data_IF_174705169675
#
_entry.id   IF_174705169675
#
_cell.length_a   1.000
_cell.length_b   1.000
_cell.length_c   1.000
_cell.angle_alpha   90.00
_cell.angle_beta   90.00
_cell.angle_gamma   90.00
#
_symmetry.space_group_name_H-M   'P 1'
#
loop_
_entity.id
_entity.type
_entity.pdbx_description
1 polymer ?
#
# COMPACT_ATOMS: atom_id res chain seq x y z
N UNK A 1 -3.17 39.70 4.28
CA UNK A 1 -4.40 38.46 4.44
C UNK A 1 -3.42 37.58 4.69
N UNK A 2 -4.16 36.62 5.59
CA UNK A 2 -3.14 35.71 6.25
C UNK A 2 -4.31 34.43 4.94
N UNK A 3 -3.43 34.00 3.77
CA UNK A 3 -3.75 32.99 3.06
C UNK A 3 -4.45 31.83 3.17
N UNK A 4 -3.87 31.07 4.45
CA UNK A 4 -3.52 29.69 5.16
C UNK A 4 -4.33 30.35 6.50
N UNK A 5 -5.47 29.07 6.85
CA UNK A 5 -5.69 29.44 8.05
C UNK A 5 -5.18 28.47 8.80
N UNK A 6 -4.94 29.82 10.47
CA UNK A 6 -4.23 29.19 11.40
C UNK A 6 -4.85 28.05 12.12
N UNK A 7 -3.74 27.06 12.38
CA UNK A 7 -4.12 25.64 12.63
C UNK A 7 -4.49 25.70 14.14
N UNK A 8 -5.54 25.50 14.72
CA UNK A 8 -6.12 25.89 16.01
C UNK A 8 -5.14 24.57 16.86
N UNK A 9 -4.84 24.77 18.08
CA UNK A 9 -3.90 24.34 19.33
C UNK A 9 -4.74 22.49 19.45
N UNK A 10 -5.66 22.36 18.88
CA UNK A 10 -6.30 21.12 19.08
C UNK A 10 -6.33 20.18 18.04
N UNK A 11 -5.37 20.37 17.55
CA UNK A 11 -5.10 19.77 15.91
C UNK A 11 -4.12 18.70 15.38
N UNK A 12 -3.59 18.00 16.32
CA UNK A 12 -2.57 17.05 15.76
C UNK A 12 -3.34 15.88 15.66
N UNK A 13 -4.10 15.40 16.49
CA UNK A 13 -4.96 14.25 15.94
C UNK A 13 -5.21 14.24 14.85
N UNK A 14 -6.40 15.26 14.58
CA UNK A 14 -6.73 15.75 12.98
C UNK A 14 -5.63 16.17 12.06
N UNK A 15 -4.64 16.44 12.40
CA UNK A 15 -3.69 16.18 11.06
C UNK A 15 -2.90 14.87 11.08
N UNK A 16 -2.79 14.15 11.93
CA UNK A 16 -2.35 12.86 11.78
C UNK A 16 -3.49 11.95 11.62
N UNK A 17 -4.89 12.02 11.58
CA UNK A 17 -5.84 11.34 11.48
C UNK A 17 -5.72 11.61 9.41
N UNK A 18 -5.88 12.80 9.17
CA UNK A 18 -5.83 13.66 7.84
C UNK A 18 -4.76 12.43 6.99
N UNK A 19 -3.36 12.97 7.44
CA UNK A 19 -2.25 12.36 6.94
C UNK A 19 -2.26 10.49 7.02
N UNK A 20 -3.09 10.15 8.24
CA UNK A 20 -3.55 8.37 7.99
C UNK A 20 -4.23 8.31 6.73
N UNK A 21 -5.16 8.88 6.77
CA UNK A 21 -6.41 8.53 5.73
C UNK A 21 -5.73 8.95 4.46
N UNK A 22 -4.87 10.08 4.35
CA UNK A 22 -4.63 9.70 3.02
C UNK A 22 -3.03 8.88 2.97
N UNK A 23 -2.15 8.39 3.73
CA UNK A 23 -1.49 7.05 3.47
C UNK A 23 -2.45 6.09 3.50
N UNK A 24 -3.57 6.00 3.59
CA UNK A 24 -4.30 4.79 4.14
C UNK A 24 -5.13 4.80 2.12
N UNK A 25 -5.37 5.70 1.53
CA UNK A 25 -5.79 5.86 0.76
C UNK A 25 -4.66 5.35 -0.16
N UNK A 26 -3.71 6.08 -0.40
CA UNK A 26 -2.64 5.59 -1.30
C UNK A 26 -1.93 3.93 -1.35
N UNK A 27 -2.31 3.45 0.32
CA UNK A 27 -2.14 1.98 0.40
C UNK A 27 -3.14 1.39 -0.89
N UNK A 28 -4.42 0.87 -0.13
CA UNK A 28 -5.54 0.61 -0.94
C UNK A 28 -5.16 0.77 -2.54
N UNK A 29 -4.63 2.28 -2.66
CA UNK A 29 -4.44 2.26 -4.39
C UNK A 29 -3.42 1.80 -5.00
N UNK A 30 -2.25 1.19 -3.91
CA UNK A 30 -1.08 0.92 -4.35
C UNK A 30 -1.30 -0.69 -4.31
N UNK A 31 -2.12 -1.32 -3.42
CA UNK A 31 -2.34 -2.46 -3.38
C UNK A 31 -3.32 -3.21 -4.39
N UNK A 32 -4.26 -2.08 -5.06
CA UNK A 32 -5.14 -2.70 -5.74
C UNK A 32 -4.67 -2.61 -7.25
N UNK A 33 -3.68 -1.71 -7.47
CA UNK A 33 -2.94 -1.40 -8.57
C UNK A 33 -2.15 -2.21 -8.59
N UNK A 34 -1.30 -3.02 -7.61
CA UNK A 34 -0.29 -4.32 -7.92
C UNK A 34 -1.33 -5.38 -8.08
N UNK A 35 -2.44 -5.82 -7.36
CA UNK A 35 -3.43 -6.73 -7.79
C UNK A 35 -3.77 -7.27 -9.04
N UNK A 36 -4.22 -5.86 -10.29
CA UNK A 36 -4.67 -5.59 -11.17
C UNK A 36 -3.51 -5.99 -11.94
N UNK A 37 -2.49 -5.42 -11.87
CA UNK A 37 -0.99 -5.88 -12.61
C UNK A 37 -0.89 -7.73 -12.64
N UNK A 38 -1.30 -8.05 -11.80
CA UNK A 38 -0.84 -9.41 -11.56
C UNK A 38 -1.94 -10.21 -12.45
N UNK A 39 -2.90 -10.06 -12.08
CA UNK A 39 -4.21 -10.31 -13.29
C UNK A 39 -3.84 -10.42 -14.22
N UNK A 40 -3.50 -9.38 -15.21
CA UNK A 40 -3.38 -8.40 -16.63
C UNK A 40 -2.09 -9.48 -16.37
N UNK A 41 -1.44 -9.78 -16.31
CA UNK A 41 0.37 -10.40 -16.57
C UNK A 41 0.20 -11.97 -16.42
N UNK A 42 -1.52 -12.51 -15.56
CA UNK A 42 -1.49 -13.97 -15.48
C UNK A 42 -2.23 -14.29 -16.99
N UNK A 43 -3.44 -13.35 -17.26
CA UNK A 43 -4.08 -13.41 -18.59
C UNK A 43 -3.46 -13.39 -19.36
N UNK A 44 -2.09 -12.43 -19.61
CA UNK A 44 -1.52 -12.48 -20.93
C UNK A 44 -0.46 -13.47 -21.04
N UNK A 45 0.25 -14.24 -19.92
CA UNK A 45 0.55 -15.07 -19.62
C UNK A 45 0.06 -16.72 -20.37
N UNK A 46 -1.15 -16.86 -19.68
CA UNK A 46 -2.30 -17.80 -20.09
C UNK A 46 -2.46 -17.52 -21.77
N UNK A 47 -2.76 -16.47 -22.56
CA UNK A 47 -3.09 -16.41 -23.16
C UNK A 47 -1.95 -16.17 -24.24
N UNK A 48 -0.87 -16.20 -23.91
CA UNK A 48 0.76 -16.27 -24.68
C UNK A 48 1.15 -18.15 -24.34
N UNK A 49 0.76 -18.46 -23.33
CA UNK A 49 0.86 -20.18 -23.30
C UNK A 49 0.25 -20.46 -24.50
N UNK A 50 -1.58 -20.38 -24.41
CA UNK A 50 -2.16 -20.98 -25.12
C UNK A 50 -1.79 -20.68 -26.71
N UNK A 51 -1.28 -19.77 -27.38
CA UNK A 51 -0.84 -19.39 -28.83
C UNK A 51 0.33 -19.63 -29.01
N UNK A 52 1.16 -20.70 -27.91
CA UNK A 52 2.74 -21.06 -28.21
C UNK A 52 2.50 -22.68 -28.13
N UNK A 53 1.84 -23.01 -27.24
CA UNK A 53 1.23 -24.08 -27.36
C UNK A 53 0.82 -24.69 -28.56
N UNK A 54 -0.68 -24.05 -29.42
CA UNK A 54 -1.07 -23.85 -30.39
C UNK A 54 0.01 -23.87 -31.48
N UNK A 55 0.97 -23.23 -31.50
CA UNK A 55 1.77 -22.97 -32.40
C UNK A 55 2.80 -24.22 -32.33
N UNK A 56 3.01 -24.64 -31.40
CA UNK A 56 4.02 -25.95 -31.33
C UNK A 56 3.11 -26.67 -31.67
N UNK A 57 1.84 -27.44 -31.34
CA UNK A 57 1.27 -28.50 -31.99
C UNK A 57 1.35 -28.39 -33.27
N UNK A 58 0.69 -27.37 -34.13
CA UNK A 58 0.53 -27.36 -35.97
C UNK A 58 2.16 -27.48 -36.16
N UNK A 59 3.22 -27.35 -35.84
CA UNK A 59 4.72 -27.61 -36.14
C UNK A 59 4.19 -29.14 -36.15
N UNK A 60 4.14 -29.80 -34.81
CA UNK A 60 4.13 -31.37 -34.64
C UNK A 60 3.94 -31.84 -35.90
N UNK A 61 2.05 -31.40 -36.38
CA UNK A 61 1.03 -32.22 -36.95
C UNK A 61 1.74 -31.56 -38.71
N UNK A 62 2.09 -30.36 -38.93
CA UNK A 62 2.55 -30.29 -40.17
C UNK A 62 3.96 -31.16 -40.49
N UNK A 63 4.78 -31.05 -39.49
CA UNK A 63 5.99 -31.72 -39.41
C UNK A 63 5.68 -33.59 -39.79
N UNK A 64 4.86 -33.66 -39.18
CA UNK A 64 4.64 -35.45 -38.89
C UNK A 64 3.44 -35.62 -40.67
N UNK A 65 2.90 -34.88 -40.65
CA UNK A 65 2.51 -34.98 -42.55
C UNK A 65 3.30 -34.86 -43.60
N UNK A 66 4.64 -34.23 -43.37
CA UNK A 66 5.53 -34.01 -44.37
C UNK A 66 6.16 -35.08 -44.29
N UNK A 67 6.79 -35.94 -43.10
CA UNK A 67 7.69 -37.07 -43.01
C UNK A 67 7.33 -38.34 -43.38
N UNK A 68 5.29 -38.33 -43.45
CA UNK A 68 4.47 -38.96 -44.20
C UNK A 68 4.70 -39.36 -46.19
N UNK A 69 4.89 -37.94 -45.87
CA UNK A 69 4.56 -37.35 -47.74
C UNK A 69 6.39 -37.77 -48.48
N UNK A 70 6.84 -37.61 -47.79
CA UNK A 70 8.43 -38.25 -48.10
C UNK A 70 8.78 -39.21 -47.78
N UNK A 71 7.95 -40.20 -47.12
CA UNK A 71 7.73 -41.67 -47.20
C UNK A 71 8.63 -41.94 -45.95
N UNK A 72 9.20 -41.28 -44.73
CA UNK A 72 10.02 -41.20 -43.67
C UNK A 72 8.47 -41.83 -42.84
N UNK A 73 8.21 -43.06 -41.98
CA UNK A 73 7.38 -43.42 -41.40
C UNK A 73 7.42 -43.35 -40.02
N UNK A 74 9.19 -43.56 -39.72
CA UNK A 74 9.48 -43.52 -38.26
C UNK A 74 9.90 -41.99 -37.59
N UNK A 75 10.23 -40.99 -38.66
CA UNK A 75 10.42 -39.59 -38.79
C UNK A 75 9.44 -38.89 -37.57
N UNK A 76 9.36 -37.87 -36.82
CA UNK A 76 8.76 -36.85 -36.51
C UNK A 76 7.37 -37.34 -35.58
N UNK A 77 7.35 -38.36 -34.88
CA UNK A 77 6.29 -38.69 -34.28
C UNK A 77 6.01 -38.09 -33.08
N UNK A 78 4.71 -37.93 -33.31
CA UNK A 78 3.80 -37.01 -31.92
C UNK A 78 3.96 -38.17 -30.91
N UNK A 79 4.47 -37.46 -29.87
CA UNK A 79 4.45 -38.59 -28.42
C UNK A 79 3.30 -38.83 -27.95
N UNK A 80 2.41 -38.07 -27.68
CA UNK A 80 0.57 -38.01 -27.60
C UNK A 80 -0.11 -38.96 -28.09
N UNK A 81 0.81 -39.05 -29.00
CA UNK A 81 -0.27 -40.35 -30.07
C UNK A 81 -0.29 -41.29 -30.22
N UNK A 82 -0.92 -42.45 -30.51
CA UNK A 82 -0.81 -44.24 -31.29
C UNK A 82 0.18 -44.02 -32.47
N UNK A 83 0.87 -45.20 -32.10
CA UNK A 83 1.60 -44.91 -33.67
C UNK A 83 0.50 -45.44 -34.89
N UNK A 84 -0.77 -45.77 -34.43
CA UNK A 84 -2.06 -45.67 -35.31
C UNK A 84 -2.25 -44.50 -36.16
N UNK A 85 -2.39 -43.78 -35.50
CA UNK A 85 -3.25 -41.92 -35.24
C UNK A 85 -2.21 -41.74 -35.92
N UNK A 86 -0.42 -41.26 -35.61
CA UNK A 86 0.58 -41.30 -35.71
C UNK A 86 0.95 -41.30 -37.47
N UNK A 87 0.29 -42.68 -38.16
CA UNK A 87 0.48 -43.24 -39.78
C UNK A 87 -0.74 -42.72 -40.17
N UNK A 88 -1.75 -42.12 -39.93
CA UNK A 88 -3.38 -41.81 -40.66
C UNK A 88 -2.93 -40.48 -40.60
N UNK A 89 -3.05 -40.11 -42.44
CA UNK A 89 -3.05 -38.69 -42.96
C UNK A 89 -4.47 -38.43 -43.04
N UNK A 90 -5.54 -38.62 -43.07
CA UNK A 90 -6.73 -38.20 -42.91
C UNK A 90 -6.80 -37.54 -41.23
N UNK A 91 -6.61 -38.19 -40.14
CA UNK A 91 -6.55 -37.82 -38.76
C UNK A 91 -5.64 -36.36 -38.60
N UNK A 92 -4.48 -36.85 -39.52
CA UNK A 92 -3.56 -35.71 -38.76
C UNK A 92 -3.89 -34.22 -40.15
N UNK A 93 -4.26 -34.59 -40.89
CA UNK A 93 -5.12 -33.73 -41.43
C UNK A 93 -6.41 -32.74 -40.93
N UNK A 94 -7.25 -33.52 -40.57
CA UNK A 94 -8.46 -33.17 -39.57
C UNK A 94 -8.05 -32.22 -38.32
N UNK A 95 -7.10 -32.90 -37.54
CA UNK A 95 -6.33 -32.47 -36.54
C UNK A 95 -5.65 -31.10 -36.20
N UNK A 96 -4.80 -30.84 -37.70
CA UNK A 96 -4.23 -29.87 -38.28
C UNK A 96 -5.47 -28.59 -38.51
N UNK A 97 -6.65 -28.83 -39.31
CA UNK A 97 -7.45 -28.14 -39.54
C UNK A 97 -8.16 -27.62 -38.19
N UNK A 98 -8.41 -28.31 -37.20
CA UNK A 98 -9.18 -28.00 -36.26
C UNK A 98 -8.34 -27.28 -35.59
N UNK A 99 -6.98 -27.22 -35.45
CA UNK A 99 -6.02 -26.41 -34.62
C UNK A 99 -5.79 -25.02 -35.54
N UNK A 100 -6.39 -24.44 -36.62
CA UNK A 100 -5.88 -23.78 -37.75
C UNK A 100 -7.11 -23.11 -37.37
N UNK A 101 -8.14 -23.73 -36.74
CA UNK A 101 -9.67 -23.15 -36.92
C UNK A 101 -10.06 -21.95 -35.33
N UNK A 102 -9.14 -23.05 -34.60
CA UNK A 102 -9.65 -22.49 -33.26
C UNK A 102 -7.97 -21.43 -33.26
N UNK A 103 -7.49 -20.74 -33.93
CA UNK A 103 -6.33 -19.96 -34.09
C UNK A 103 -7.04 -18.63 -34.45
N UNK A 104 -8.38 -18.60 -35.42
CA UNK A 104 -8.43 -17.62 -36.34
C UNK A 104 -9.98 -16.87 -35.26
N UNK A 105 -10.22 -17.77 -34.12
CA UNK A 105 -11.11 -17.25 -33.05
C UNK A 105 -10.63 -16.34 -31.88
N UNK A 106 -9.28 -16.03 -31.96
CA UNK A 106 -8.63 -15.18 -31.15
C UNK A 106 -8.90 -13.77 -31.82
N UNK A 107 -9.55 -13.63 -30.93
CA UNK A 107 -9.58 -11.96 -30.61
C UNK A 107 -8.92 -11.55 -29.49
N UNK A 108 -8.09 -10.86 -29.75
CA UNK A 108 -8.32 -9.34 -28.74
C UNK A 108 -8.98 -9.13 -27.88
N UNK A 109 -9.03 -9.40 -26.20
CA UNK A 109 -10.05 -9.31 -25.55
C UNK A 109 -10.41 -7.48 -25.02
N UNK A 110 -11.66 -7.27 -25.29
CA UNK A 110 -12.06 -5.77 -25.63
C UNK A 110 -12.07 -5.55 -24.31
N UNK A 111 -11.11 -3.80 -23.93
CA UNK A 111 -10.67 -3.24 -23.20
C UNK A 111 -12.10 -2.71 -22.09
N UNK A 112 -11.94 -3.71 -21.03
CA UNK A 112 -12.71 -3.26 -19.98
C UNK A 112 -12.68 -1.82 -19.20
N UNK A 113 -14.06 -1.42 -18.85
CA UNK A 113 -13.78 -0.40 -17.93
C UNK A 113 -12.44 -0.09 -16.88
N UNK A 114 -12.56 -1.33 -16.08
CA UNK A 114 -11.42 -1.57 -15.50
C UNK A 114 -10.43 -1.41 -16.03
N UNK A 115 -9.62 -1.67 -17.53
CA UNK A 115 -9.08 -1.55 -18.61
C UNK A 115 -8.57 -0.01 -18.57
N UNK A 116 -9.60 0.99 -18.36
CA UNK A 116 -9.72 2.11 -18.98
C UNK A 116 -8.82 2.87 -18.07
N UNK A 117 -9.09 2.41 -16.46
CA UNK A 117 -9.01 3.41 -15.37
C UNK A 117 -7.52 2.67 -14.94
N UNK A 118 -6.69 1.95 -15.13
CA UNK A 118 -5.88 1.13 -14.95
C UNK A 118 -4.86 1.47 -16.44
N UNK A 119 -5.13 1.18 -17.95
CA UNK A 119 -4.55 2.30 -18.76
C UNK A 119 -3.71 3.42 -18.55
N UNK A 120 -3.98 4.18 -17.96
CA UNK A 120 -3.19 5.31 -17.26
C UNK A 120 -1.76 4.35 -16.45
N UNK A 121 -2.17 3.94 -15.31
CA UNK A 121 -1.16 2.69 -14.70
C UNK A 121 -0.02 2.27 -15.72
N UNK A 122 -0.96 1.45 -16.70
CA UNK A 122 0.22 1.05 -17.70
C UNK A 122 0.99 1.41 -18.35
N UNK A 123 -0.02 2.72 -19.07
CA UNK A 123 0.93 3.30 -20.57
C UNK A 123 1.93 3.79 -19.72
N UNK A 124 2.56 3.77 -18.78
CA UNK A 124 3.66 4.53 -18.36
C UNK A 124 4.21 3.49 -17.14
N UNK A 125 4.57 2.53 -16.83
CA UNK A 125 4.86 1.34 -15.56
C UNK A 125 5.74 2.05 -15.11
N UNK A 126 6.74 2.61 -15.60
CA UNK A 126 7.67 3.33 -15.15
C UNK A 126 7.38 4.74 -14.67
N UNK A 127 6.56 5.14 -15.43
CA UNK A 127 6.02 6.82 -14.60
C UNK A 127 4.66 6.87 -13.12
N UNK A 128 4.02 5.19 -13.38
CA UNK A 128 2.89 5.11 -12.27
C UNK A 128 4.14 4.91 -10.90
N UNK A 129 4.53 3.97 -10.80
CA UNK A 129 6.14 3.36 -10.21
C UNK A 129 6.72 5.09 -9.42
N UNK A 130 6.90 6.04 -10.78
CA UNK A 130 7.34 7.13 -9.77
C UNK A 130 6.63 8.24 -9.56
N UNK A 131 5.45 7.92 -9.71
CA UNK A 131 4.07 8.81 -9.25
C UNK A 131 3.88 8.35 -7.41
N UNK A 132 4.13 6.62 -7.48
CA UNK A 132 3.94 6.07 -6.52
C UNK A 132 5.12 6.61 -5.13
N UNK A 133 6.40 6.65 -5.94
CA UNK A 133 7.63 7.06 -5.05
C UNK A 133 6.91 8.02 -4.65
N UNK A 134 6.82 9.30 -5.58
CA UNK A 134 6.68 10.65 -5.26
C UNK A 134 5.68 11.11 -4.12
N UNK A 135 4.69 10.40 -4.83
CA UNK A 135 3.17 10.33 -3.64
C UNK A 135 3.97 9.77 -1.76
N UNK A 136 4.84 8.72 -1.75
CA UNK A 136 5.36 8.39 -0.59
C UNK A 136 6.06 9.47 -0.19
N UNK A 137 6.71 9.90 -0.85
CA UNK A 137 8.01 10.88 -0.24
C UNK A 137 7.29 12.16 0.15
N UNK A 138 6.69 12.86 -0.69
CA UNK A 138 5.30 13.31 -0.34
C UNK A 138 4.78 13.49 0.90
N UNK A 139 3.87 12.46 1.15
CA UNK A 139 3.17 11.85 2.34
C UNK A 139 4.37 11.76 3.46
N UNK A 140 5.72 11.34 3.25
CA UNK A 140 6.48 11.34 4.30
C UNK A 140 7.00 12.52 5.01
N UNK A 141 7.09 13.49 4.11
CA UNK A 141 7.74 14.67 4.05
C UNK A 141 6.90 15.89 4.67
N UNK A 142 5.35 15.43 4.46
CA UNK A 142 4.20 16.41 5.18
C UNK A 142 4.11 15.99 6.43
N UNK A 143 4.21 14.71 6.58
CA UNK A 143 4.44 14.17 7.86
C UNK A 143 5.32 14.32 9.26
N UNK A 144 6.30 14.61 8.26
CA UNK A 144 7.52 14.64 9.34
C UNK A 144 7.60 16.62 9.72
N UNK A 145 7.35 16.93 8.81
CA UNK A 145 7.70 18.37 8.46
C UNK A 145 6.11 19.14 9.26
N UNK A 146 5.06 18.43 8.87
CA UNK A 146 3.82 19.04 9.63
C UNK A 146 4.28 18.97 11.16
N UNK A 147 4.95 18.05 11.66
CA UNK A 147 4.85 17.24 13.01
C UNK A 147 6.24 18.21 13.64
N UNK A 148 7.39 18.21 12.53
CA UNK A 148 8.45 19.11 13.36
C UNK A 148 8.25 20.96 13.73
N UNK A 149 6.59 20.97 12.60
CA UNK A 149 6.38 22.32 12.48
C UNK A 149 5.21 22.84 13.64
N UNK A 150 4.68 21.60 14.44
CA UNK A 150 3.82 21.64 15.76
C UNK A 150 4.66 21.44 17.01
N UNK A 151 5.45 20.47 16.87
CA UNK A 151 6.50 20.57 17.86
C UNK A 151 6.95 21.86 18.39
N UNK A 152 7.83 22.23 17.52
CA UNK A 152 8.32 23.71 17.44
C UNK A 152 7.22 25.46 18.17
N UNK A 153 6.37 25.45 17.08
CA UNK A 153 5.64 26.23 17.22
C UNK A 153 3.99 26.05 18.49
N UNK A 154 3.56 24.88 18.32
CA UNK A 154 2.70 25.06 19.73
C UNK A 154 2.99 24.20 20.71
N UNK A 155 3.69 22.65 20.64
CA UNK A 155 4.14 22.28 21.68
C UNK A 155 5.39 22.59 22.68
N UNK A 156 6.08 23.13 22.08
CA UNK A 156 7.10 23.79 23.26
C UNK A 156 6.68 25.48 24.12
N UNK A 157 5.81 25.91 23.01
CA UNK A 157 5.04 27.31 24.32
C UNK A 157 4.16 26.78 24.88
N UNK A 158 3.38 25.74 24.76
CA UNK A 158 2.22 25.03 25.80
C UNK A 158 2.66 24.52 26.77
N UNK A 159 4.06 23.88 26.71
CA UNK A 159 4.84 22.96 28.02
C UNK A 159 5.03 24.61 28.84
N UNK A 160 5.78 25.32 28.35
CA UNK A 160 6.00 26.27 28.75
C UNK A 160 5.25 27.36 29.30
N UNK A 161 4.08 27.05 29.00
CA UNK A 161 3.01 27.97 29.31
C UNK A 161 2.74 26.78 31.04
N UNK A 162 2.19 25.78 30.67
CA UNK A 162 1.80 24.41 31.87
C UNK A 162 2.94 24.73 32.85
N UNK A 163 3.96 24.99 32.65
CA UNK A 163 5.06 25.32 33.39
C UNK A 163 5.14 26.40 34.70
N UNK A 164 4.85 27.84 33.69
CA UNK A 164 4.47 28.81 34.43
C UNK A 164 2.98 28.69 35.10
N UNK A 165 2.24 28.22 34.92
CA UNK A 165 1.30 27.77 35.27
C UNK A 165 1.23 26.71 36.29
N UNK A 166 2.20 25.73 36.68
CA UNK A 166 2.46 25.49 37.71
C UNK A 166 2.70 25.98 38.79
N UNK A 167 4.09 26.81 38.42
CA UNK A 167 4.71 27.36 39.35
C UNK A 167 3.86 28.58 40.24
N UNK A 168 2.58 29.41 39.15
CA UNK A 168 1.75 30.40 39.46
C UNK A 168 0.85 29.30 40.55
N UNK A 169 0.69 27.92 40.42
CA UNK A 169 -0.28 27.19 41.92
C UNK A 169 0.49 27.29 42.61
N UNK A 170 1.94 26.60 42.29
CA UNK A 170 2.82 26.89 44.19
C UNK A 170 2.72 28.00 44.47
N UNK A 171 2.96 29.47 44.06
CA UNK A 171 3.45 30.10 44.60
C UNK A 171 1.42 30.44 45.04
N UNK A 172 0.61 30.73 44.22
CA UNK A 172 -0.62 30.73 45.52
C UNK A 172 -1.05 29.91 46.62
N UNK A 173 -0.80 28.56 46.48
CA UNK A 173 -0.68 27.39 47.70
C UNK A 173 0.47 28.16 48.85
N UNK A 174 1.50 28.50 48.51
CA UNK A 174 2.48 29.42 49.05
C UNK A 174 1.53 30.34 50.21
N UNK A 175 0.97 31.41 49.17
CA UNK A 175 0.68 32.57 49.89
C UNK A 175 -0.50 32.06 50.69
N UNK A 176 -1.76 31.37 50.30
CA UNK A 176 -2.75 30.83 51.26
C UNK A 176 -2.15 30.37 52.70
N UNK A 177 -0.90 29.45 52.20
CA UNK A 177 -0.65 28.88 53.81
C UNK A 177 -0.10 30.01 54.74
N UNK A 178 0.17 31.14 53.97
CA UNK A 178 1.13 32.13 55.10
C UNK A 178 -0.02 32.60 55.42
N UNK A 179 -1.61 33.33 54.76
CA UNK A 179 -2.58 33.69 55.23
C UNK A 179 -3.32 33.25 56.02
N UNK A 180 -3.36 31.74 56.30
CA UNK A 180 -3.81 30.60 56.97
C UNK A 180 -2.80 30.70 58.60
N UNK A 181 -1.47 31.00 58.56
CA UNK A 181 -0.75 30.91 59.33
C UNK A 181 -0.96 32.14 60.22
N UNK A 182 -1.64 33.34 59.41
CA UNK A 182 -1.32 34.67 59.74
C UNK A 182 -3.00 34.52 60.82
N UNK A 183 -3.95 33.87 60.07
CA UNK A 183 -5.62 33.97 60.61
C UNK A 183 -5.84 32.70 61.85
N UNK A 184 -5.02 31.43 61.94
CA UNK A 184 -4.72 30.85 63.15
C UNK A 184 -3.74 30.73 63.73
N UNK A 185 -3.68 31.20 64.82
CA UNK A 185 -2.26 30.34 66.18
C UNK A 185 -2.42 29.09 65.72
N UNK A 186 -1.39 28.24 64.91
CA UNK A 186 -1.67 27.19 64.65
C UNK A 186 -1.70 26.30 65.67
N UNK A 187 -2.58 25.26 66.17
CA UNK A 187 -2.80 24.26 66.73
C UNK A 187 -1.45 23.02 66.61
N UNK A 188 -1.30 22.92 67.90
CA UNK A 188 0.17 21.78 67.45
C UNK A 188 0.09 20.65 66.25
N UNK A 189 -1.20 20.31 66.67
CA UNK A 189 -2.13 19.11 65.41
C UNK A 189 -2.11 18.84 64.32
N UNK A 190 -1.73 20.10 63.89
CA UNK A 190 -1.70 20.81 62.04
C UNK A 190 0.20 20.81 62.09
N UNK A 191 0.62 21.58 62.88
CA UNK A 191 2.34 21.38 62.82
C UNK A 191 2.52 20.00 62.42
N UNK A 192 2.08 18.74 63.23
CA UNK A 192 2.61 17.20 63.02
C UNK A 192 1.86 16.68 62.04
N UNK A 193 0.54 16.91 61.35
CA UNK A 193 0.05 16.58 59.95
C UNK A 193 1.06 17.03 58.91
N UNK A 194 1.56 18.34 59.23
CA UNK A 194 2.53 18.80 57.99
C UNK A 194 3.67 18.24 57.75
N UNK A 195 4.58 17.63 59.20
CA UNK A 195 5.61 17.02 58.66
C UNK A 195 5.38 16.02 58.27
N UNK A 196 4.56 14.80 58.57
CA UNK A 196 4.36 13.87 58.36
C UNK A 196 3.93 13.55 56.60
N UNK A 197 3.52 14.46 56.31
CA UNK A 197 3.59 15.05 55.06
C UNK A 197 4.32 15.23 54.13
N UNK A 198 5.28 16.00 54.51
CA UNK A 198 6.68 16.31 54.06
C UNK A 198 7.61 15.01 54.03
N UNK A 199 7.75 14.00 54.97
CA UNK A 199 8.34 12.62 54.95
C UNK A 199 7.66 11.31 54.10
N UNK A 200 6.44 11.85 53.29
CA UNK A 200 5.96 10.86 51.95
C UNK A 200 6.44 11.29 51.03
N UNK A 201 7.73 12.23 50.87
CA UNK A 201 8.41 12.12 49.63
C UNK A 201 9.41 10.82 49.11
N UNK A 202 8.85 10.04 48.76
CA UNK A 202 10.47 8.56 48.24
C UNK A 202 11.36 9.75 48.17
N UNK A 203 12.68 9.41 47.97
CA UNK A 203 13.98 9.91 47.71
C UNK A 203 14.16 9.57 46.44
N UNK A 204 14.75 10.48 45.25
CA UNK A 204 15.20 9.66 44.07
C UNK A 204 16.26 9.49 44.53
#
# INVERSE_FOLDING_TARGET
MQWFPTPPTDNLYKFAAVCGLLMLGGALFAILSLAYLDYRIEVQTNASLDNFSNQHNQRLFENRITALKEGDTEKDYIPQLSKKLNNDPDFLAAALKIQSELKAGYKPADPDTLDLVFNFVRAREALSLIALVIYALVASWLTVFGLSGWRKKIHGPNERQNELDEEIKKASLLKLHIEISQMQPMSETVKKLFELGGIMRPDK
#
